data_IF_868420992600
#
_entry.id   IF_868420992600
#
_cell.length_a   1.000
_cell.length_b   1.000
_cell.length_c   1.000
_cell.angle_alpha   90.00
_cell.angle_beta   90.00
_cell.angle_gamma   90.00
#
_symmetry.space_group_name_H-M   'P 1'
#
loop_
_entity.id
_entity.type
_entity.pdbx_description
1 polymer ?
#
# COMPACT_ATOMS: atom_id res chain seq x y z
N UNK A 1 7.81 -63.61 -13.50
CA UNK A 1 8.22 -62.22 -14.02
C UNK A 1 7.39 -61.07 -13.44
N UNK A 2 8.18 -60.39 -12.78
CA UNK A 2 7.48 -59.60 -11.77
C UNK A 2 6.84 -58.55 -12.30
N UNK A 3 6.06 -57.70 -12.28
CA UNK A 3 4.86 -56.62 -12.32
C UNK A 3 5.77 -55.12 -10.98
N UNK A 4 6.35 -54.58 -11.66
CA UNK A 4 6.85 -53.41 -10.63
C UNK A 4 5.42 -52.12 -10.57
N UNK A 5 5.55 -51.95 -9.23
CA UNK A 5 4.90 -51.15 -8.63
C UNK A 5 5.05 -50.20 -9.42
N UNK A 6 4.17 -48.88 -9.82
CA UNK A 6 4.40 -47.27 -9.78
C UNK A 6 4.87 -46.74 -8.39
N UNK A 7 5.79 -46.12 -8.51
CA UNK A 7 5.81 -45.28 -7.33
C UNK A 7 5.63 -43.73 -7.13
N UNK A 8 4.67 -43.50 -6.95
CA UNK A 8 4.13 -42.58 -7.06
C UNK A 8 4.72 -41.09 -6.46
N UNK A 9 4.85 -40.04 -7.04
CA UNK A 9 5.93 -38.86 -6.56
C UNK A 9 4.94 -38.28 -4.65
N UNK A 10 5.71 -38.75 -3.88
CA UNK A 10 5.56 -38.67 -2.59
C UNK A 10 5.36 -36.24 -2.70
N UNK A 11 4.42 -36.30 -2.70
CA UNK A 11 4.20 -34.88 -2.92
C UNK A 11 4.43 -34.25 -1.18
N UNK A 12 5.53 -33.76 -1.06
CA UNK A 12 6.02 -32.41 0.23
C UNK A 12 5.12 -31.92 0.42
N UNK A 13 3.63 -32.30 0.94
CA UNK A 13 2.92 -31.05 1.71
C UNK A 13 3.59 -29.51 2.02
N UNK A 14 3.95 -28.55 1.13
CA UNK A 14 4.25 -27.31 1.34
C UNK A 14 3.16 -27.01 3.04
N UNK A 15 3.73 -27.04 4.24
CA UNK A 15 3.25 -26.70 5.38
C UNK A 15 3.80 -25.04 4.85
N UNK A 16 2.61 -24.78 4.71
CA UNK A 16 2.46 -22.91 4.99
C UNK A 16 2.33 -22.52 6.55
N UNK A 17 2.98 -22.54 7.44
CA UNK A 17 3.15 -22.15 8.25
C UNK A 17 1.98 -21.33 8.91
N UNK A 18 1.27 -21.41 9.48
CA UNK A 18 0.62 -20.15 10.55
C UNK A 18 0.88 -19.14 11.01
N UNK A 19 2.47 -19.37 10.81
CA UNK A 19 2.71 -18.38 11.38
C UNK A 19 2.92 -16.86 10.93
N UNK A 20 2.04 -16.72 10.02
CA UNK A 20 2.17 -15.44 9.19
C UNK A 20 0.48 -14.23 9.99
N UNK A 21 -0.25 -15.81 10.34
CA UNK A 21 -1.56 -15.68 11.15
C UNK A 21 -0.99 -14.92 12.58
N UNK A 22 -0.17 -15.54 13.04
CA UNK A 22 0.06 -15.76 14.29
C UNK A 22 1.10 -14.13 14.48
N UNK A 23 1.62 -13.56 13.74
CA UNK A 23 1.94 -12.45 13.48
C UNK A 23 1.16 -11.21 13.30
N UNK A 24 -0.04 -11.60 12.62
CA UNK A 24 -0.79 -10.89 12.62
C UNK A 24 -2.08 -10.09 13.58
N UNK A 25 -1.69 -11.80 14.55
CA UNK A 25 -2.69 -10.93 15.72
C UNK A 25 -1.83 -10.44 16.97
N UNK A 26 -0.27 -11.03 16.82
CA UNK A 26 0.67 -10.47 17.90
C UNK A 26 0.63 -8.79 17.52
N UNK A 27 0.43 -7.73 16.62
CA UNK A 27 0.51 -6.67 16.29
C UNK A 27 -0.99 -5.70 16.84
N UNK A 28 -2.09 -6.63 16.61
CA UNK A 28 -2.93 -6.01 17.21
C UNK A 28 -3.15 -5.74 18.84
N UNK A 29 -2.04 -6.01 19.66
CA UNK A 29 -1.95 -6.03 21.43
C UNK A 29 -1.14 -4.70 21.44
N UNK A 30 -0.36 -3.93 20.32
CA UNK A 30 0.67 -2.73 20.55
C UNK A 30 -0.59 -2.00 20.87
N UNK A 31 -0.09 -1.53 21.98
CA UNK A 31 -0.37 -0.14 23.02
C UNK A 31 -1.11 0.96 22.26
N UNK A 32 -2.79 1.00 22.49
CA UNK A 32 -3.20 2.03 22.89
C UNK A 32 -2.71 3.07 23.07
N UNK A 33 -1.77 3.81 22.34
CA UNK A 33 -1.95 5.43 22.31
C UNK A 33 -2.96 6.38 22.66
N UNK A 34 -3.51 7.09 23.65
CA UNK A 34 -4.47 7.79 23.60
C UNK A 34 -5.20 8.56 22.22
N UNK A 35 -6.58 7.71 21.92
CA UNK A 35 -6.68 8.15 20.67
C UNK A 35 -7.31 9.17 20.41
N UNK A 36 -6.57 9.65 19.25
CA UNK A 36 -6.44 10.71 18.77
C UNK A 36 -7.82 11.04 18.16
N UNK A 37 -8.67 12.71 18.80
CA UNK A 37 -10.25 12.31 18.35
C UNK A 37 -10.08 11.96 16.82
N UNK A 38 -11.71 11.44 16.57
CA UNK A 38 -11.75 10.97 14.95
C UNK A 38 -11.97 12.14 14.21
N UNK A 39 -11.50 11.74 12.79
CA UNK A 39 -11.70 12.85 12.22
C UNK A 39 -13.04 12.94 11.31
N UNK A 40 -13.53 14.81 11.47
CA UNK A 40 -14.67 14.72 10.33
C UNK A 40 -14.31 14.76 8.93
N UNK A 41 -15.62 14.01 8.10
CA UNK A 41 -15.22 14.27 6.87
C UNK A 41 -14.69 15.17 6.48
N UNK A 42 -15.08 16.61 6.76
CA UNK A 42 -14.27 17.76 6.01
C UNK A 42 -12.59 17.99 6.48
N UNK A 43 -12.05 17.17 7.49
CA UNK A 43 -10.70 16.75 8.11
C UNK A 43 -10.35 15.57 7.31
N UNK A 44 -11.06 14.47 6.92
CA UNK A 44 -10.57 13.84 5.96
C UNK A 44 -10.33 14.12 4.35
N UNK A 45 -11.18 15.16 4.23
CA UNK A 45 -10.66 15.80 2.60
C UNK A 45 -9.90 16.70 3.04
N UNK A 46 -9.41 17.07 4.03
CA UNK A 46 -8.26 18.30 3.81
C UNK A 46 -7.22 17.21 4.31
N UNK A 47 -6.69 15.79 4.97
CA UNK A 47 -5.96 14.93 4.99
C UNK A 47 -5.87 14.52 3.56
N UNK A 48 -6.85 14.18 2.80
CA UNK A 48 -6.63 13.36 1.31
C UNK A 48 -5.85 14.52 0.42
N UNK A 49 -5.98 15.61 0.34
CA UNK A 49 -5.50 16.99 -0.19
C UNK A 49 -3.97 17.22 0.76
N UNK A 50 -3.75 16.99 1.51
CA UNK A 50 -2.49 17.21 2.18
C UNK A 50 -1.07 15.64 1.80
N UNK A 51 -2.10 14.33 1.94
CA UNK A 51 -1.36 13.61 1.61
C UNK A 51 -0.75 13.39 -0.13
N UNK A 52 -1.88 13.91 -1.00
CA UNK A 52 -1.63 13.40 -2.78
C UNK A 52 -1.38 14.42 -2.83
N UNK A 53 -0.92 16.38 -2.53
CA UNK A 53 -0.53 16.93 -2.84
C UNK A 53 0.82 17.00 -2.77
N UNK A 54 1.22 16.14 -2.65
CA UNK A 54 2.95 16.23 -2.18
C UNK A 54 4.13 16.42 -3.22
N UNK A 55 5.34 16.70 -2.72
CA UNK A 55 6.56 15.85 -4.15
C UNK A 55 6.66 14.36 -4.15
N UNK A 56 6.61 14.09 -2.61
CA UNK A 56 6.66 12.88 -2.33
C UNK A 56 5.70 11.53 -3.62
N UNK A 57 4.29 12.14 -3.63
CA UNK A 57 3.51 11.76 -4.99
C UNK A 57 3.92 11.76 -5.99
N UNK A 58 4.46 12.73 -6.78
CA UNK A 58 5.00 13.08 -7.65
C UNK A 58 5.62 12.02 -8.22
N UNK A 59 7.01 11.79 -6.81
CA UNK A 59 8.70 11.45 -6.64
C UNK A 59 8.26 9.73 -6.94
N UNK A 60 6.75 9.33 -6.28
CA UNK A 60 6.63 7.89 -6.02
C UNK A 60 5.99 7.47 -7.52
N UNK A 61 5.51 8.70 -8.54
CA UNK A 61 4.42 8.25 -9.44
C UNK A 61 5.77 8.06 -10.54
N UNK A 62 6.82 8.98 -10.42
CA UNK A 62 8.08 8.93 -11.06
C UNK A 62 8.93 7.44 -11.34
N UNK A 63 8.68 6.85 -10.06
CA UNK A 63 9.70 6.31 -10.19
C UNK A 63 8.34 4.41 -9.91
N UNK A 64 7.76 4.53 -10.23
CA UNK A 64 6.61 3.68 -10.59
C UNK A 64 5.99 3.79 -12.15
N UNK A 65 6.51 4.54 -12.60
CA UNK A 65 6.62 4.74 -14.25
C UNK A 65 7.93 4.18 -14.56
N UNK A 66 8.76 4.87 -13.79
CA UNK A 66 10.55 4.25 -14.08
C UNK A 66 10.55 2.63 -13.95
N UNK A 67 10.09 1.76 -12.68
CA UNK A 67 10.30 0.29 -12.70
C UNK A 67 9.10 0.04 -14.21
N UNK A 68 7.86 0.65 -13.79
CA UNK A 68 7.10 -0.13 -15.38
C UNK A 68 7.22 0.30 -16.54
N UNK A 69 8.23 1.11 -16.91
CA UNK A 69 9.57 1.47 -18.31
C UNK A 69 10.27 0.45 -17.95
N UNK A 70 11.21 0.26 -17.59
CA UNK A 70 11.82 -0.83 -17.09
C UNK A 70 11.62 -2.49 -17.34
N UNK A 71 10.41 -2.65 -16.63
CA UNK A 71 10.08 -3.92 -16.61
C UNK A 71 9.05 -4.16 -17.60
N UNK A 72 8.68 -3.41 -18.46
CA UNK A 72 7.78 -3.74 -19.31
C UNK A 72 6.14 -3.74 -18.82
N UNK A 73 5.66 -3.35 -17.82
CA UNK A 73 4.78 -3.98 -17.11
C UNK A 73 3.67 -3.00 -17.40
N UNK A 74 2.43 -3.55 -16.96
CA UNK A 74 1.36 -2.58 -17.12
C UNK A 74 1.65 -1.22 -16.00
N UNK A 75 0.94 0.12 -17.14
CA UNK A 75 0.49 0.41 -18.17
C UNK A 75 0.79 0.32 -19.73
N UNK A 76 0.32 -0.90 -20.95
CA UNK A 76 1.23 -1.04 -21.63
C UNK A 76 1.61 0.12 -22.90
N UNK A 77 2.07 1.14 -22.40
CA UNK A 77 1.93 2.41 -23.33
C UNK A 77 3.31 2.24 -24.51
N UNK A 78 3.75 1.20 -24.88
CA UNK A 78 5.26 1.13 -25.43
C UNK A 78 6.37 0.89 -25.20
N UNK A 79 7.33 0.82 -25.53
CA UNK A 79 8.96 0.21 -25.47
C UNK A 79 9.71 1.48 -25.32
N UNK A 80 9.10 2.43 -26.07
CA UNK A 80 9.78 3.31 -26.57
C UNK A 80 10.03 4.64 -25.19
N UNK A 81 10.96 5.52 -24.94
CA UNK A 81 11.46 6.57 -23.77
C UNK A 81 10.27 7.57 -23.82
N UNK A 82 9.42 7.68 -25.24
CA UNK A 82 8.36 8.84 -25.34
C UNK A 82 7.12 7.59 -24.60
N UNK A 83 7.36 7.04 -24.24
CA UNK A 83 5.80 6.38 -23.59
C UNK A 83 5.82 6.58 -21.94
N UNK A 84 7.01 7.07 -21.62
CA UNK A 84 7.40 7.46 -20.01
C UNK A 84 6.67 8.71 -19.13
N UNK A 85 6.09 9.25 -19.78
CA UNK A 85 5.77 10.93 -19.53
C UNK A 85 4.44 10.11 -19.82
N UNK A 86 3.46 9.20 -20.20
CA UNK A 86 1.96 8.72 -20.36
C UNK A 86 2.12 7.61 -18.96
N UNK A 87 2.84 7.23 -18.53
CA UNK A 87 3.29 6.09 -17.85
C UNK A 87 3.25 6.98 -16.32
N UNK A 88 3.99 8.10 -16.64
CA UNK A 88 4.25 9.15 -15.30
C UNK A 88 3.02 9.72 -14.80
N UNK A 89 2.10 10.07 -15.96
CA UNK A 89 0.59 10.25 -15.64
C UNK A 89 -0.48 9.56 -14.92
N UNK A 90 -0.28 8.40 -15.86
CA UNK A 90 -1.34 7.00 -15.28
C UNK A 90 -1.09 7.10 -13.93
N UNK A 91 0.64 7.07 -13.55
CA UNK A 91 1.08 6.48 -12.18
C UNK A 91 0.43 7.59 -11.12
N UNK A 92 0.55 8.81 -11.36
CA UNK A 92 0.08 9.82 -10.63
C UNK A 92 -1.24 9.65 -10.67
N UNK A 93 -1.82 9.87 -11.73
CA UNK A 93 -3.45 9.53 -11.81
C UNK A 93 -4.15 8.06 -10.89
N UNK A 94 -3.50 7.19 -11.14
CA UNK A 94 -3.71 6.14 -9.96
C UNK A 94 -3.58 6.34 -8.36
N UNK A 95 -2.43 6.90 -8.45
CA UNK A 95 -2.64 7.41 -6.96
C UNK A 95 -3.58 8.71 -5.95
N UNK A 96 -3.23 9.24 -6.88
CA UNK A 96 -4.62 10.05 -6.92
C UNK A 96 -6.30 9.68 -6.78
N UNK A 97 -6.27 8.96 -7.57
CA UNK A 97 -7.65 8.04 -7.25
C UNK A 97 -7.89 6.94 -6.47
N UNK A 98 -6.41 6.46 -5.78
CA UNK A 98 -6.55 5.74 -5.00
C UNK A 98 -6.87 6.22 -3.44
N UNK A 99 -6.11 7.38 -3.18
CA UNK A 99 -6.07 8.25 -2.31
C UNK A 99 -7.48 8.81 -2.21
N UNK A 100 -7.86 8.83 -3.33
CA UNK A 100 -10.06 9.73 -3.23
C UNK A 100 -10.75 8.81 -3.02
N UNK A 101 -10.51 7.88 -3.19
CA UNK A 101 -11.26 6.41 -3.01
C UNK A 101 -11.20 5.37 -1.48
N UNK A 102 -10.05 5.58 -1.46
CA UNK A 102 -9.53 4.95 -0.27
C UNK A 102 -9.44 6.24 0.66
N UNK A 103 -8.99 6.91 1.52
CA UNK A 103 -8.87 7.90 1.97
C UNK A 103 -9.57 8.87 2.39
N UNK A 104 -10.57 9.16 1.41
CA UNK A 104 -11.68 10.06 1.57
C UNK A 104 -12.75 9.81 1.59
N UNK A 105 -13.16 9.03 0.56
CA UNK A 105 -14.86 8.28 0.17
C UNK A 105 -14.86 7.54 0.81
N UNK A 106 -14.35 6.10 0.86
CA UNK A 106 -14.64 4.97 1.84
C UNK A 106 -14.05 4.93 3.56
N UNK A 107 -13.22 6.02 3.41
CA UNK A 107 -13.00 6.13 4.82
C UNK A 107 -14.07 7.04 5.60
N UNK A 108 -14.63 7.88 4.68
CA UNK A 108 -15.83 8.72 4.92
C UNK A 108 -17.01 7.85 5.31
N UNK A 109 -17.38 6.89 4.19
CA UNK A 109 -18.98 6.19 4.69
C UNK A 109 -18.43 4.88 5.50
N UNK A 110 -17.53 4.44 5.67
CA UNK A 110 -17.31 3.18 6.57
C UNK A 110 -16.62 3.69 8.22
N UNK A 111 -16.74 4.56 8.33
CA UNK A 111 -15.65 5.41 9.58
C UNK A 111 -14.69 4.79 9.89
N UNK A 112 -13.77 4.60 9.10
CA UNK A 112 -12.49 4.47 9.15
C UNK A 112 -11.24 5.54 9.28
N UNK A 113 -10.53 5.53 10.03
CA UNK A 113 -9.56 6.40 10.21
C UNK A 113 -8.22 6.34 8.86
N UNK A 114 -8.14 7.03 8.02
CA UNK A 114 -7.08 6.94 6.78
C UNK A 114 -5.81 7.11 7.61
N UNK A 115 -5.30 7.95 8.59
CA UNK A 115 -4.12 8.08 9.37
C UNK A 115 -3.21 6.82 9.50
N UNK A 116 -2.03 7.21 9.38
CA UNK A 116 -1.23 6.02 9.49
C UNK A 116 -0.78 6.28 10.97
N UNK A 117 -0.64 5.83 11.96
CA UNK A 117 -0.16 5.90 13.42
C UNK A 117 1.04 5.14 13.51
N UNK A 118 2.16 5.44 13.68
CA UNK A 118 3.44 4.98 13.70
C UNK A 118 3.94 4.75 15.07
N UNK A 119 4.40 3.55 14.91
CA UNK A 119 4.92 2.77 15.82
C UNK A 119 6.07 3.72 16.92
N UNK A 120 7.02 4.24 15.93
CA UNK A 120 8.15 4.98 16.66
C UNK A 120 9.06 4.43 16.86
N UNK A 121 10.41 4.62 17.41
CA UNK A 121 11.83 4.11 17.59
C UNK A 121 12.49 3.35 18.79
N UNK A 122 11.19 3.33 19.65
CA UNK A 122 11.11 2.61 21.13
C UNK A 122 10.85 1.22 20.65
N UNK A 123 10.17 0.87 19.43
CA UNK A 123 9.92 -0.49 19.04
C UNK A 123 11.19 -0.95 18.11
N UNK A 124 11.48 -2.59 17.92
CA UNK A 124 12.47 -3.23 17.17
C UNK A 124 11.94 -3.26 15.54
N UNK A 125 13.30 -2.98 14.56
CA UNK A 125 12.90 -2.55 13.56
C UNK A 125 11.58 -3.63 12.64
N UNK A 126 11.73 -4.98 13.05
CA UNK A 126 10.44 -6.01 12.37
C UNK A 126 9.59 -6.03 12.98
N UNK A 127 9.27 -5.27 14.15
CA UNK A 127 7.89 -5.41 14.33
C UNK A 127 7.01 -3.88 13.65
N UNK A 128 8.30 -2.82 13.71
CA UNK A 128 7.55 -1.61 12.49
C UNK A 128 7.04 -2.09 11.28
N UNK A 129 8.34 -2.64 10.80
CA UNK A 129 8.05 -2.83 9.58
C UNK A 129 7.36 -3.95 8.89
N UNK A 130 6.57 -5.00 9.92
CA UNK A 130 5.48 -5.72 10.20
C UNK A 130 4.50 -4.76 10.31
N UNK A 131 4.10 -4.03 10.97
CA UNK A 131 2.94 -2.66 11.46
C UNK A 131 2.78 -1.70 10.44
N UNK A 132 3.52 -1.32 10.00
CA UNK A 132 3.26 -0.34 8.43
C UNK A 132 2.77 -1.24 7.08
N UNK A 133 3.65 -2.45 7.19
CA UNK A 133 3.00 -2.95 5.82
C UNK A 133 1.82 -3.39 6.25
N UNK A 134 1.59 -4.11 7.54
CA UNK A 134 0.19 -4.62 7.87
C UNK A 134 -0.99 -3.96 7.76
N UNK A 135 -0.45 -1.78 8.02
CA UNK A 135 -1.52 -1.63 8.01
C UNK A 135 -2.14 -0.92 6.70
N UNK A 136 -1.80 -1.66 5.57
CA UNK A 136 -2.50 -1.63 3.92
C UNK A 136 -3.86 -2.78 4.56
N UNK A 137 -3.55 -3.99 5.19
CA UNK A 137 -4.79 -4.88 5.56
C UNK A 137 -6.00 -4.32 6.70
N UNK A 138 -5.20 -3.70 7.56
CA UNK A 138 -5.58 -3.30 9.27
C UNK A 138 -5.54 -2.57 9.62
N UNK A 139 -6.37 -1.37 9.94
CA UNK A 139 -6.97 -0.15 10.40
C UNK A 139 -7.11 -0.14 11.66
N UNK A 140 -7.57 1.33 11.50
CA UNK A 140 -8.44 1.81 12.89
C UNK A 140 -9.69 2.11 12.14
N UNK A 141 -10.86 2.11 12.95
CA UNK A 141 -11.87 3.01 13.16
C UNK A 141 -11.44 4.42 13.88
N UNK A 142 -12.85 5.39 13.56
CA UNK A 142 -13.09 6.61 14.09
C UNK A 142 -13.47 6.79 15.20
N UNK A 143 -13.49 5.50 15.73
CA UNK A 143 -13.87 5.06 17.58
C UNK A 143 -12.85 4.81 18.10
N UNK A 144 -11.46 4.13 17.21
CA UNK A 144 -10.12 3.91 17.38
C UNK A 144 -10.65 2.23 17.78
N UNK A 145 -10.93 1.56 17.63
CA UNK A 145 -10.83 -0.09 17.29
C UNK A 145 -10.33 -0.75 16.45
N UNK A 146 -9.37 -1.67 16.20
CA UNK A 146 -9.08 -1.90 15.12
C UNK A 146 -10.06 -2.78 13.95
N UNK A 147 -9.50 -2.39 12.74
CA UNK A 147 -10.07 -3.13 12.01
C UNK A 147 -9.65 -3.99 10.40
N UNK A 148 -10.37 -4.52 9.53
CA UNK A 148 -10.34 -4.66 8.35
C UNK A 148 -9.83 -3.05 7.63
N UNK A 149 -8.96 -3.13 6.63
CA UNK A 149 -9.22 -1.97 6.11
C UNK A 149 -9.77 -1.94 4.54
N UNK A 150 -11.03 -1.76 4.68
CA UNK A 150 -11.39 -1.73 3.85
C UNK A 150 -11.75 -0.74 2.31
N UNK A 151 -11.39 0.81 3.31
CA UNK A 151 -11.64 1.77 2.84
C UNK A 151 -9.98 2.06 1.54
N UNK A 152 -9.26 1.06 2.35
CA UNK A 152 -7.74 0.79 1.52
C UNK A 152 -7.67 -0.44 0.39
N UNK A 153 -8.61 -1.31 0.70
CA UNK A 153 -8.52 -2.43 -0.17
C UNK A 153 -9.71 -2.13 -1.41
N UNK A 154 -10.84 -1.87 -1.11
CA UNK A 154 -12.10 -1.56 -1.86
C UNK A 154 -11.73 -0.16 -2.84
N UNK A 155 -11.13 0.65 -2.28
CA UNK A 155 -10.37 2.49 -3.18
C UNK A 155 -9.50 1.73 -3.58
N UNK A 156 -8.53 0.99 -3.87
CA UNK A 156 -7.23 0.63 -4.78
C UNK A 156 -8.39 -0.41 -5.34
N UNK A 157 -9.22 -1.03 -5.40
CA UNK A 157 -10.00 -1.63 -6.08
C UNK A 157 -11.02 -0.42 -7.64
N UNK A 158 -11.47 0.25 -6.71
CA UNK A 158 -12.01 1.40 -7.35
C UNK A 158 -11.11 2.44 -8.58
N UNK A 159 -10.16 2.43 -8.33
CA UNK A 159 -8.90 3.21 -8.61
C UNK A 159 -8.45 2.31 -9.92
N UNK A 160 -8.14 1.14 -9.75
CA UNK A 160 -7.83 0.19 -10.64
C UNK A 160 -8.84 -0.03 -11.53
N UNK A 161 -10.31 -0.33 -11.48
CA UNK A 161 -11.03 -0.12 -12.18
C UNK A 161 -11.30 1.54 -13.05
N UNK A 162 -10.92 2.56 -12.24
CA UNK A 162 -10.74 3.73 -13.05
C UNK A 162 -9.48 3.75 -13.99
N UNK A 163 -8.58 2.90 -13.99
CA UNK A 163 -7.49 3.45 -14.63
C UNK A 163 -7.86 2.58 -15.68
N UNK A 164 -8.48 1.70 -16.50
CA UNK A 164 -9.50 1.71 -17.40
C UNK A 164 -9.64 2.65 -18.29
N UNK A 165 -10.59 3.73 -17.81
CA UNK A 165 -10.62 4.72 -18.44
C UNK A 165 -9.59 5.96 -19.22
N UNK A 166 -8.32 5.37 -18.66
CA UNK A 166 -6.69 6.18 -19.25
C UNK A 166 -6.16 5.60 -19.62
N UNK A 167 -5.80 3.75 -19.35
CA UNK A 167 -4.83 2.95 -19.79
C UNK A 167 -5.26 2.32 -21.53
N UNK A 168 -4.00 2.10 -21.99
CA UNK A 168 -4.37 1.57 -23.06
C UNK A 168 -4.82 0.48 -23.58
N UNK A 169 -6.05 -0.14 -24.52
CA UNK A 169 -7.12 -1.07 -24.95
C UNK A 169 -5.87 -1.80 -24.37
N UNK A 170 -5.03 -2.48 -24.74
CA UNK A 170 -3.93 -3.78 -24.40
C UNK A 170 -4.08 -4.09 -22.81
N UNK A 171 -3.96 -3.26 -22.13
CA UNK A 171 -3.83 -3.05 -20.41
C UNK A 171 -5.43 -3.32 -19.89
N UNK A 172 -6.65 -2.79 -20.65
CA UNK A 172 -7.75 -3.27 -20.21
C UNK A 172 -8.16 -4.82 -20.40
N UNK A 173 -7.73 -5.55 -19.37
CA UNK A 173 -8.20 -6.55 -19.21
C UNK A 173 -8.26 -7.22 -17.76
N UNK A 174 -9.28 -7.44 -17.44
CA UNK A 174 -10.10 -8.22 -15.86
C UNK A 174 -8.14 -8.82 -15.51
N UNK A 175 -7.16 -9.49 -16.01
CA UNK A 175 -6.12 -10.11 -15.52
C UNK A 175 -5.16 -8.54 -15.08
N UNK A 176 -5.17 -8.04 -15.78
CA UNK A 176 -4.55 -6.27 -15.66
C UNK A 176 -4.98 -5.85 -14.75
N UNK A 177 -6.29 -5.43 -14.45
CA UNK A 177 -6.72 -4.98 -13.36
C UNK A 177 -6.77 -5.09 -11.96
N UNK A 178 -6.88 -6.75 -12.09
CA UNK A 178 -6.90 -7.80 -10.80
C UNK A 178 -5.34 -7.61 -10.29
N UNK A 179 -4.45 -7.30 -11.34
CA UNK A 179 -2.91 -7.75 -10.92
C UNK A 179 -2.45 -5.76 -10.51
N UNK A 180 -2.94 -4.89 -11.20
CA UNK A 180 -2.54 -3.34 -10.92
C UNK A 180 -3.37 -3.45 -9.18
N UNK A 181 -4.52 -3.95 -8.76
CA UNK A 181 -5.08 -3.73 -7.62
C UNK A 181 -4.26 -4.19 -6.60
N UNK A 182 -3.73 -6.08 -7.04
CA UNK A 182 -3.03 -6.19 -5.92
C UNK A 182 -1.63 -6.01 -5.70
N UNK A 183 -1.19 -5.55 -7.08
CA UNK A 183 0.26 -4.36 -6.76
C UNK A 183 -0.47 -2.99 -5.89
N UNK A 184 -1.28 -2.37 -6.12
CA UNK A 184 -1.76 -1.26 -5.54
C UNK A 184 -2.19 -1.29 -3.63
N UNK A 185 -2.55 -2.39 -3.40
CA UNK A 185 -2.90 -3.00 -1.78
C UNK A 185 -1.08 -3.21 -1.20
N UNK A 186 -0.56 -3.88 -1.95
CA UNK A 186 1.07 -4.09 -1.71
C UNK A 186 1.67 -2.74 -1.45
N UNK A 187 1.70 -1.97 -2.94
CA UNK A 187 2.28 -0.46 -2.84
C UNK A 187 2.09 0.29 -1.61
N UNK A 188 0.63 -0.06 -1.39
CA UNK A 188 0.34 1.08 -0.03
C UNK A 188 1.06 0.67 1.37
N UNK A 189 0.84 -0.43 1.18
CA UNK A 189 2.06 -1.22 2.28
C UNK A 189 3.11 -0.40 2.45
N UNK A 190 3.63 -0.88 1.09
CA UNK A 190 4.93 -0.63 1.45
C UNK A 190 5.30 1.00 1.60
N UNK A 191 4.17 1.91 0.52
CA UNK A 191 4.43 3.22 1.14
C UNK A 191 4.03 3.80 2.42
N UNK A 192 3.97 3.06 3.52
CA UNK A 192 3.39 3.75 4.83
C UNK A 192 4.92 3.02 5.98
N UNK A 193 6.09 2.76 5.08
CA UNK A 193 7.46 2.69 5.50
C UNK A 193 7.95 4.15 5.73
N UNK A 194 7.40 5.18 4.73
CA UNK A 194 8.00 6.47 4.97
C UNK A 194 7.68 7.11 6.26
N UNK A 195 6.24 7.13 6.13
CA UNK A 195 6.15 8.11 7.32
C UNK A 195 6.17 7.20 8.79
N UNK A 196 6.39 5.92 8.61
CA UNK A 196 7.27 5.18 9.81
C UNK A 196 8.58 5.46 10.44
N UNK A 197 9.25 5.43 9.21
CA UNK A 197 10.83 5.60 9.56
C UNK A 197 11.03 7.29 9.23
N UNK A 198 10.93 8.02 7.87
CA UNK A 198 11.09 9.07 7.36
C UNK A 198 11.28 10.33 9.12
N UNK A 199 10.64 10.42 10.01
CA UNK A 199 10.72 11.22 11.16
C UNK A 199 12.17 10.51 11.96
N UNK A 200 12.78 9.55 11.79
CA UNK A 200 13.73 9.18 12.46
C UNK A 200 14.86 9.34 11.66
N UNK A 201 14.73 8.84 10.62
CA UNK A 201 15.68 9.73 9.21
C UNK A 201 16.02 10.91 9.43
N UNK A 202 14.56 11.61 9.29
CA UNK A 202 15.36 13.09 10.02
C UNK A 202 16.22 13.48 10.82
N UNK A 203 15.65 12.75 11.91
CA UNK A 203 16.00 13.41 13.51
C UNK A 203 17.55 12.76 13.30
N UNK A 204 17.86 11.91 12.57
CA UNK A 204 18.90 11.18 13.12
C UNK A 204 20.36 12.33 11.73
N UNK A 205 19.70 12.55 10.49
CA UNK A 205 20.52 13.66 9.79
C UNK A 205 20.74 14.58 10.62
N UNK A 206 19.44 15.55 11.33
CA UNK A 206 19.92 16.83 12.05
C UNK A 206 20.83 16.74 12.65
N UNK A 207 21.07 15.33 14.09
CA UNK A 207 22.12 14.97 14.92
C UNK A 207 23.67 14.93 14.16
N UNK A 208 23.55 14.71 13.51
CA UNK A 208 24.78 14.62 12.16
C UNK A 208 25.17 15.53 12.00
N UNK A 209 24.72 16.87 10.98
CA UNK A 209 25.17 17.43 10.47
C UNK A 209 24.74 18.55 11.71
N UNK A 210 24.26 18.73 12.30
CA UNK A 210 24.30 20.42 13.25
C UNK A 210 25.42 20.21 14.25
N UNK A 211 26.25 19.24 13.95
CA UNK A 211 28.03 19.95 14.97
C UNK A 211 28.85 19.89 14.58
N UNK A 212 28.45 20.60 13.28
CA UNK A 212 29.56 22.11 12.59
C UNK A 212 28.82 22.98 12.81
#
# INVERSE_FOLDING_TARGET
MGSNPTSRPKYKGIRVRLWWVAIAMAVAGAAQDPAEPPLTTSQKWDHFKEETATPFTLGAGAFNALISQATRSTPLYGRAWSAYPKRFGASVGDIVSQNFFGDFMLASALHEDPRYFRMGPTHKLWPRVGHAIGHAIITRTDSGSTTFNWSNVLGTAMSAGLSNAYYPAASQTALAAGSNWGTSVAGSGLANLMPEFWPDFKGWMKRRFSKH
#
